data_IF_026056036783
#
_entry.id   IF_026056036783
#
_cell.length_a   1.000
_cell.length_b   1.000
_cell.length_c   1.000
_cell.angle_alpha   90.00
_cell.angle_beta   90.00
_cell.angle_gamma   90.00
#
_symmetry.space_group_name_H-M   'P 1'
#
loop_
_entity.id
_entity.type
_entity.pdbx_description
1 polymer ?
#
# COMPACT_ATOMS: atom_id res chain seq x y z
N UNK A 1 -57.07 0.46 6.55
CA UNK A 1 -56.74 -0.54 5.83
C UNK A 1 -55.79 0.43 4.41
N UNK A 2 -56.15 1.27 3.46
CA UNK A 2 -55.40 2.21 2.47
C UNK A 2 -54.47 2.92 3.56
N UNK A 3 -54.66 3.67 4.58
CA UNK A 3 -53.42 3.98 5.32
C UNK A 3 -52.87 3.01 6.12
N UNK A 4 -52.83 2.23 6.32
CA UNK A 4 -51.74 1.19 6.66
C UNK A 4 -50.95 0.64 6.13
N UNK A 5 -51.67 0.22 4.89
CA UNK A 5 -50.54 0.00 3.79
C UNK A 5 -49.12 1.09 2.77
N UNK A 6 -49.91 2.52 3.37
CA UNK A 6 -49.38 3.81 2.93
C UNK A 6 -47.72 3.71 4.19
N UNK A 7 -48.15 3.65 5.54
CA UNK A 7 -47.35 3.54 6.50
C UNK A 7 -46.38 2.91 6.74
N UNK A 8 -47.05 0.87 5.87
CA UNK A 8 -46.42 0.16 6.35
C UNK A 8 -44.90 -0.35 4.64
N UNK A 9 -45.49 1.09 3.73
CA UNK A 9 -44.01 1.58 3.03
C UNK A 9 -43.51 2.37 2.65
N UNK A 10 -43.49 3.23 4.11
CA UNK A 10 -42.69 4.29 4.11
C UNK A 10 -41.96 3.81 5.28
N UNK A 11 -41.84 3.26 6.36
CA UNK A 11 -41.48 2.43 7.25
C UNK A 11 -40.19 1.30 6.18
N UNK A 12 -40.80 0.73 5.08
CA UNK A 12 -39.85 -0.27 4.33
C UNK A 12 -38.66 0.49 3.70
N UNK A 13 -39.28 1.24 3.27
CA UNK A 13 -38.22 2.53 2.50
C UNK A 13 -37.28 3.03 3.51
N UNK A 14 -38.04 3.41 4.65
CA UNK A 14 -36.81 4.08 5.62
C UNK A 14 -36.17 2.91 5.86
N UNK A 15 -36.05 2.07 6.62
CA UNK A 15 -35.17 0.63 6.55
C UNK A 15 -34.26 0.03 5.73
N UNK A 16 -35.07 0.31 4.33
CA UNK A 16 -33.84 0.07 3.43
C UNK A 16 -32.91 1.09 3.21
N UNK A 17 -33.26 2.16 3.47
CA UNK A 17 -32.17 3.73 3.41
C UNK A 17 -31.10 3.42 4.34
N UNK A 18 -31.38 3.05 5.29
CA UNK A 18 -31.11 2.59 6.67
C UNK A 18 -29.87 1.33 6.37
N UNK A 19 -30.03 0.09 6.01
CA UNK A 19 -29.44 -1.07 5.77
C UNK A 19 -28.49 -0.77 4.47
N UNK A 20 -28.58 0.47 3.36
CA UNK A 20 -27.77 0.52 2.34
C UNK A 20 -26.45 1.73 2.88
N UNK A 21 -26.95 2.54 4.10
CA UNK A 21 -26.10 3.32 4.57
C UNK A 21 -24.86 2.70 5.18
N UNK A 22 -25.55 1.45 6.20
CA UNK A 22 -24.98 0.84 7.17
C UNK A 22 -23.78 -0.09 5.85
N UNK A 23 -24.22 -0.89 4.85
CA UNK A 23 -23.07 -1.45 4.23
C UNK A 23 -21.98 -0.55 3.43
N UNK A 24 -22.66 1.02 3.04
CA UNK A 24 -21.58 1.81 2.40
C UNK A 24 -20.56 1.72 3.79
N UNK A 25 -20.45 2.15 4.84
CA UNK A 25 -20.20 2.95 5.82
C UNK A 25 -19.10 1.71 6.14
N UNK A 26 -19.28 0.12 5.84
CA UNK A 26 -18.76 -1.15 6.11
C UNK A 26 -17.80 -0.86 4.87
N UNK A 27 -18.55 -1.08 3.98
CA UNK A 27 -17.35 -0.60 2.60
C UNK A 27 -16.18 0.70 2.73
N UNK A 28 -16.49 1.71 3.06
CA UNK A 28 -15.69 2.80 3.17
C UNK A 28 -14.25 2.11 4.39
N UNK A 29 -15.02 1.69 5.75
CA UNK A 29 -13.79 0.94 6.76
C UNK A 29 -12.97 0.18 5.84
N UNK A 30 -13.65 -0.21 5.43
CA UNK A 30 -12.63 -2.17 4.71
C UNK A 30 -11.64 -1.00 3.81
N UNK A 31 -12.11 -0.28 2.91
CA UNK A 31 -11.22 0.22 2.14
C UNK A 31 -9.84 1.33 2.84
N UNK A 32 -11.18 1.98 3.87
CA UNK A 32 -9.57 2.72 4.77
C UNK A 32 -8.69 1.61 5.17
N UNK A 33 -9.02 1.13 5.71
CA UNK A 33 -8.11 -0.45 6.92
C UNK A 33 -6.93 -0.53 5.72
N UNK A 34 -7.50 -1.38 4.34
CA UNK A 34 -7.08 -1.44 3.41
C UNK A 34 -5.95 -0.76 2.77
N UNK A 35 -6.00 0.64 2.78
CA UNK A 35 -5.05 1.47 2.62
C UNK A 35 -4.14 2.26 3.99
N UNK A 36 -4.49 2.28 5.10
CA UNK A 36 -3.84 1.86 6.53
C UNK A 36 -2.60 0.70 6.07
N UNK A 37 -3.00 -0.27 6.00
CA UNK A 37 -2.20 -1.68 5.63
C UNK A 37 -0.90 -1.55 4.26
N UNK A 38 -1.62 -1.11 3.49
CA UNK A 38 -0.69 -0.58 2.15
C UNK A 38 0.46 0.28 2.45
N UNK A 39 0.39 1.87 2.99
CA UNK A 39 1.03 2.82 3.00
C UNK A 39 1.83 2.47 4.58
N UNK A 40 1.64 1.68 5.62
CA UNK A 40 2.25 0.97 6.52
C UNK A 40 3.00 0.19 6.40
N UNK A 41 3.38 -0.87 5.26
CA UNK A 41 3.69 -1.59 4.68
C UNK A 41 4.36 -0.84 3.83
N UNK A 42 4.38 -0.06 3.23
CA UNK A 42 5.48 1.15 1.88
C UNK A 42 6.13 1.53 2.80
N UNK A 43 5.66 1.92 4.11
CA UNK A 43 6.73 2.85 4.83
C UNK A 43 7.74 1.92 5.47
N UNK A 44 7.05 0.41 6.33
CA UNK A 44 8.01 -0.40 7.19
C UNK A 44 9.34 -0.61 5.61
N UNK A 45 9.08 -1.20 4.43
CA UNK A 45 9.52 -1.46 3.07
C UNK A 45 10.70 -0.37 3.22
N UNK A 46 10.53 1.01 2.92
CA UNK A 46 11.24 1.44 2.84
C UNK A 46 12.17 2.21 3.90
N UNK A 47 11.85 1.88 5.11
CA UNK A 47 12.79 1.87 6.58
C UNK A 47 13.67 1.01 5.98
N UNK A 48 13.48 -0.16 5.91
CA UNK A 48 14.19 -1.44 5.42
C UNK A 48 15.25 -1.26 4.38
N UNK A 49 14.84 -0.73 3.45
CA UNK A 49 15.84 -0.73 2.52
C UNK A 49 16.83 0.38 2.54
N UNK A 50 16.52 1.47 3.09
CA UNK A 50 17.03 2.60 3.75
C UNK A 50 18.46 2.02 4.30
N UNK A 51 17.91 1.49 5.79
CA UNK A 51 19.24 0.52 6.84
C UNK A 51 20.00 -0.56 5.69
N UNK A 52 19.43 -0.98 4.98
CA UNK A 52 20.19 -2.05 3.79
C UNK A 52 21.07 -1.22 3.12
N UNK A 53 20.50 -0.47 2.29
CA UNK A 53 21.23 0.73 1.71
C UNK A 53 22.65 1.37 2.64
N UNK A 54 22.39 2.16 3.71
CA UNK A 54 23.26 2.45 4.43
C UNK A 54 23.97 1.28 4.78
N UNK A 55 24.03 -0.14 5.02
CA UNK A 55 24.99 -0.96 5.29
C UNK A 55 25.74 -1.29 4.39
N UNK A 56 25.04 -1.13 2.97
CA UNK A 56 26.05 -1.41 1.73
C UNK A 56 27.04 -0.43 1.50
N UNK A 57 26.48 1.00 1.60
CA UNK A 57 27.18 2.51 2.00
C UNK A 57 28.84 1.94 2.83
N UNK A 58 28.05 1.65 4.02
CA UNK A 58 29.07 1.28 4.72
C UNK A 58 30.02 0.39 5.04
N UNK A 59 30.07 -0.32 4.18
CA UNK A 59 30.38 -1.75 3.82
C UNK A 59 31.77 -1.47 2.90
N UNK A 60 31.28 -0.79 1.85
CA UNK A 60 31.72 0.06 0.96
C UNK A 60 32.94 1.22 1.34
N UNK A 61 32.66 2.19 2.34
CA UNK A 61 33.45 2.55 2.72
C UNK A 61 34.90 1.64 3.31
N UNK A 62 34.58 1.26 4.42
CA UNK A 62 35.46 -0.01 4.92
C UNK A 62 36.18 -0.58 4.12
N UNK A 63 35.65 -1.47 2.96
CA UNK A 63 36.77 -1.67 2.12
C UNK A 63 37.28 -0.82 0.95
N UNK A 64 37.27 0.65 1.30
CA UNK A 64 38.05 1.81 0.93
C UNK A 64 39.17 1.86 1.42
N UNK A 65 38.74 1.80 3.13
CA UNK A 65 39.98 1.91 4.03
C UNK A 65 40.67 0.71 4.12
N UNK A 66 41.83 1.20 4.60
CA UNK A 66 42.85 -0.24 4.85
C UNK A 66 42.13 -0.14 5.87
N UNK A 67 41.50 -1.69 5.74
CA UNK A 67 41.00 -2.23 7.05
C UNK A 67 41.69 -3.71 7.51
N UNK A 68 41.34 -4.38 8.49
CA UNK A 68 41.69 -5.89 8.72
C UNK A 68 40.78 -5.90 7.25
N UNK A 69 42.37 -7.72 6.83
CA UNK A 69 41.67 -8.63 6.11
C UNK A 69 39.93 -9.10 6.82
N UNK A 70 39.99 -9.47 7.90
CA UNK A 70 38.82 -9.94 8.60
C UNK A 70 37.80 -8.86 8.12
N UNK A 71 37.81 -7.82 8.03
CA UNK A 71 36.54 -6.79 8.06
C UNK A 71 36.41 -6.76 6.50
N UNK A 72 37.25 -7.10 5.73
CA UNK A 72 37.21 -6.73 4.27
C UNK A 72 36.70 -8.22 4.37
N UNK A 73 36.78 -9.19 4.46
CA UNK A 73 36.40 -10.45 4.15
C UNK A 73 34.38 -10.37 4.31
N UNK A 74 34.40 -9.92 5.71
CA UNK A 74 32.96 -9.55 6.24
C UNK A 74 32.15 -8.97 5.35
N UNK A 75 33.01 -7.46 5.10
CA UNK A 75 32.34 -6.65 4.03
C UNK A 75 31.80 -7.24 3.00
N UNK A 76 32.58 -7.38 2.45
CA UNK A 76 32.59 -8.35 0.85
C UNK A 76 31.48 -9.42 0.68
N UNK A 77 31.25 -9.96 1.63
CA UNK A 77 30.58 -11.26 2.44
C UNK A 77 29.28 -10.68 2.17
N UNK A 78 28.95 -9.52 3.46
CA UNK A 78 27.89 -8.63 3.32
C UNK A 78 26.94 -8.01 1.91
N UNK A 79 27.77 -7.73 1.01
CA UNK A 79 27.85 -7.37 -0.14
C UNK A 79 27.26 -8.36 -1.40
N UNK A 80 27.77 -9.62 -1.42
CA UNK A 80 27.71 -10.58 -1.92
C UNK A 80 26.10 -10.98 -1.45
N UNK A 81 25.88 -11.19 -0.41
CA UNK A 81 24.96 -11.79 0.09
C UNK A 81 23.53 -11.02 -0.21
N UNK A 82 24.08 -9.39 -0.10
CA UNK A 82 22.90 -9.01 -0.56
C UNK A 82 22.48 -8.95 -2.17
N UNK A 83 23.31 -9.01 -3.27
CA UNK A 83 23.69 -8.86 -4.52
C UNK A 83 22.74 -10.27 -4.96
N UNK A 84 22.97 -11.21 -4.09
CA UNK A 84 22.52 -12.92 -4.02
C UNK A 84 21.03 -12.67 -3.74
N UNK A 85 20.52 -12.56 -2.35
CA UNK A 85 19.61 -12.28 -2.11
C UNK A 85 18.18 -11.28 -1.77
N UNK A 86 19.08 -9.86 -2.19
CA UNK A 86 18.30 -8.47 -1.71
C UNK A 86 17.76 -8.58 -2.89
N UNK A 87 16.19 -8.33 -3.38
CA UNK A 87 15.58 -7.54 -4.30
C UNK A 87 14.59 -7.21 -3.81
N UNK A 88 14.35 -5.81 -4.05
CA UNK A 88 13.06 -4.75 -3.63
C UNK A 88 12.10 -5.79 -4.15
N UNK A 89 11.40 -5.47 -2.47
CA UNK A 89 9.92 -6.32 -2.65
C UNK A 89 9.04 -5.99 -4.01
N UNK A 90 8.10 -6.72 -4.55
CA UNK A 90 7.67 -6.45 -5.50
C UNK A 90 6.32 -7.40 -5.99
N UNK A 91 5.29 -6.19 -5.31
CA UNK A 91 3.91 -6.93 -5.26
C UNK A 91 3.54 -6.97 -6.61
N UNK A 92 3.19 -8.53 -6.62
CA UNK A 92 3.18 -9.30 -8.00
C UNK A 92 4.37 -9.18 -9.20
N UNK A 93 5.29 -8.15 -9.16
CA UNK A 93 6.42 -8.30 -9.77
C UNK A 93 6.38 -7.30 -10.70
N UNK A 94 4.97 -6.54 -10.73
CA UNK A 94 4.61 -5.45 -11.50
C UNK A 94 4.87 -4.04 -10.87
N UNK A 95 4.51 -4.17 -9.44
CA UNK A 95 5.18 -2.75 -8.64
C UNK A 95 6.07 -2.96 -7.64
N UNK A 96 6.91 -2.03 -7.73
CA UNK A 96 8.12 -2.16 -6.60
C UNK A 96 7.43 -1.43 -5.44
N UNK A 97 7.22 -1.97 -4.33
CA UNK A 97 7.26 -1.13 -2.81
C UNK A 97 7.60 -0.30 -2.66
N UNK A 98 7.90 0.67 -3.08
CA UNK A 98 8.08 2.28 -2.45
C UNK A 98 7.29 3.14 -2.19
N UNK A 99 8.17 4.16 -1.42
CA UNK A 99 7.30 5.02 -0.30
C UNK A 99 5.86 6.07 -1.29
N UNK A 100 6.33 6.02 -2.51
CA UNK A 100 5.36 5.86 -3.32
C UNK A 100 4.19 5.50 -3.90
N UNK A 101 4.16 4.10 -3.57
CA UNK A 101 3.72 2.84 -4.15
C UNK A 101 1.90 3.43 -3.80
N UNK A 102 1.65 3.42 -2.40
CA UNK A 102 0.14 4.10 -2.25
C UNK A 102 -0.38 5.35 -3.06
N UNK A 103 0.43 6.63 -3.24
CA UNK A 103 0.38 7.83 -3.70
C UNK A 103 -0.50 7.32 -5.57
N UNK A 104 0.33 6.97 -6.10
CA UNK A 104 1.02 6.32 -7.30
C UNK A 104 -0.55 5.52 -7.63
N UNK A 105 -1.01 4.28 -6.99
CA UNK A 105 -2.21 3.68 -6.68
C UNK A 105 -3.64 4.35 -6.52
N UNK A 106 -3.45 5.22 -5.58
CA UNK A 106 -4.90 6.25 -5.29
C UNK A 106 -4.50 6.83 -6.47
N UNK A 107 -3.92 7.76 -7.41
CA UNK A 107 -3.87 8.43 -7.98
C UNK A 107 -4.40 7.66 -9.49
N UNK A 108 -3.97 6.53 -9.83
CA UNK A 108 -4.59 5.73 -10.85
C UNK A 108 -5.92 5.49 -10.49
N UNK A 109 -6.31 5.11 -9.15
CA UNK A 109 -8.00 4.68 -9.12
C UNK A 109 -8.23 6.18 -9.33
N UNK A 110 -7.85 7.54 -8.64
CA UNK A 110 -9.22 8.32 -8.95
C UNK A 110 -9.03 8.64 -10.49
N UNK A 111 -8.13 8.84 -11.33
CA UNK A 111 -8.11 8.94 -12.71
C UNK A 111 -9.16 7.71 -13.28
N UNK A 112 -9.13 6.83 -13.09
CA UNK A 112 -10.28 5.94 -13.55
C UNK A 112 -11.37 5.97 -13.17
N UNK A 113 -12.18 6.07 -11.59
CA UNK A 113 -13.36 6.66 -11.21
C UNK A 113 -13.69 7.93 -12.03
N UNK A 114 -13.06 8.85 -12.07
CA UNK A 114 -13.14 9.93 -13.27
C UNK A 114 -13.94 9.77 -14.76
N UNK A 115 -12.77 8.99 -15.36
CA UNK A 115 -13.08 8.90 -16.44
C UNK A 115 -14.89 7.48 -16.37
N UNK A 116 -14.81 6.55 -15.77
CA UNK A 116 -15.94 6.19 -15.86
C UNK A 116 -16.85 6.97 -15.32
N UNK A 117 -16.75 7.99 -14.41
CA UNK A 117 -17.74 9.26 -14.28
C UNK A 117 -18.61 10.22 -15.27
N UNK A 118 -17.12 10.58 -15.70
CA UNK A 118 -17.43 11.21 -17.58
C UNK A 118 -18.41 10.19 -18.28
N UNK A 119 -18.22 8.73 -18.72
CA UNK A 119 -18.80 7.77 -19.19
C UNK A 119 -20.70 7.51 -18.50
N UNK A 120 -20.70 8.26 -17.40
CA UNK A 120 -22.01 7.92 -16.55
C UNK A 120 -22.41 9.38 -17.05
N UNK A 121 -22.17 10.22 -16.85
CA UNK A 121 -22.64 11.36 -17.22
C UNK A 121 -22.38 12.31 -18.28
N UNK A 122 -21.92 12.10 -19.19
CA UNK A 122 -21.73 12.71 -20.61
C UNK A 122 -22.14 11.53 -21.57
#
# INVERSE_FOLDING_TARGET
MSFDLFNSSEAKEEQRLNSAWIFSFFLDMWIIKSLILVVSLSFCCEKFYRAISNVQNSCSIVLKLNCSDNDRRLCKNVQRLHRATFNKMTVCRFFVIDACFPLNMLALLANYVIVLLQFAFL
#
